data_IF_900821660113
#
_entry.id   IF_900821660113
#
_cell.length_a   1.000
_cell.length_b   1.000
_cell.length_c   1.000
_cell.angle_alpha   90.00
_cell.angle_beta   90.00
_cell.angle_gamma   90.00
#
_symmetry.space_group_name_H-M   'P 1'
#
loop_
_entity.id
_entity.type
_entity.pdbx_description
1 polymer ?
#
# COMPACT_ATOMS: atom_id res chain seq x y z
N UNK A 1 45.12 16.43 -91.08
CA UNK A 1 43.64 16.15 -91.59
C UNK A 1 43.09 14.62 -90.93
N UNK A 2 43.17 14.75 -89.07
CA UNK A 2 42.47 13.62 -88.82
C UNK A 2 42.41 13.86 -87.39
N UNK A 3 42.63 14.94 -86.71
CA UNK A 3 42.27 15.44 -85.23
C UNK A 3 40.78 16.83 -85.37
N UNK A 4 40.33 16.88 -86.41
CA UNK A 4 39.26 18.10 -86.41
C UNK A 4 37.79 16.91 -86.70
N UNK A 5 37.94 16.38 -86.71
CA UNK A 5 36.44 15.05 -86.69
C UNK A 5 36.49 14.44 -85.52
N UNK A 6 37.34 14.45 -85.08
CA UNK A 6 36.43 13.60 -83.71
C UNK A 6 36.13 14.48 -82.51
N UNK A 7 36.34 15.79 -82.69
CA UNK A 7 35.53 17.05 -81.71
C UNK A 7 34.58 17.42 -82.34
N UNK A 8 33.76 16.65 -83.24
CA UNK A 8 31.93 17.52 -83.32
C UNK A 8 31.54 16.27 -83.12
N UNK A 9 31.82 15.02 -83.18
CA UNK A 9 30.88 13.77 -82.57
C UNK A 9 30.75 13.69 -80.76
N UNK A 10 31.48 14.05 -80.40
CA UNK A 10 31.36 14.02 -78.75
C UNK A 10 30.12 15.30 -78.74
N UNK A 11 30.12 16.22 -79.27
CA UNK A 11 28.65 17.35 -78.84
C UNK A 11 27.61 17.10 -79.22
N UNK A 12 27.21 16.28 -79.86
CA UNK A 12 25.56 15.81 -80.06
C UNK A 12 25.46 15.06 -79.04
N UNK A 13 26.20 14.29 -78.35
CA UNK A 13 25.60 13.31 -77.08
C UNK A 13 24.98 13.84 -75.86
N UNK A 14 25.73 15.61 -75.66
CA UNK A 14 24.53 16.15 -74.69
C UNK A 14 23.65 16.88 -75.06
N UNK A 15 22.80 16.60 -76.03
CA UNK A 15 21.39 16.86 -75.72
C UNK A 15 20.57 16.10 -74.69
N UNK A 16 20.77 16.41 -73.37
CA UNK A 16 19.77 15.81 -72.39
C UNK A 16 18.33 15.77 -72.85
N UNK A 17 17.32 15.12 -73.29
CA UNK A 17 16.47 14.84 -73.57
C UNK A 17 15.72 15.05 -72.07
N UNK A 18 15.63 15.91 -71.98
CA UNK A 18 14.64 16.72 -70.72
C UNK A 18 13.46 16.06 -71.10
N UNK A 19 13.38 14.65 -71.22
CA UNK A 19 11.88 13.92 -71.30
C UNK A 19 10.99 14.83 -70.00
N UNK A 20 9.59 15.33 -70.20
CA UNK A 20 8.87 15.44 -69.22
C UNK A 20 8.17 14.57 -68.99
N UNK A 21 7.95 14.47 -67.20
CA UNK A 21 7.45 13.29 -66.60
C UNK A 21 6.04 12.80 -67.52
N UNK A 22 5.58 11.58 -67.65
CA UNK A 22 4.74 11.09 -68.01
C UNK A 22 3.67 11.31 -67.04
N UNK A 23 2.18 11.69 -67.23
CA UNK A 23 1.16 11.64 -66.44
C UNK A 23 1.00 10.14 -65.34
N UNK A 24 1.27 9.37 -66.41
CA UNK A 24 1.69 7.74 -65.51
C UNK A 24 2.56 7.31 -64.47
N UNK A 25 3.86 8.06 -65.07
CA UNK A 25 4.77 7.92 -64.18
C UNK A 25 4.79 8.89 -62.97
N UNK A 26 4.38 10.04 -62.91
CA UNK A 26 3.71 11.25 -61.74
C UNK A 26 2.76 10.24 -60.87
N UNK A 27 1.35 9.36 -61.48
CA UNK A 27 0.35 8.61 -61.09
C UNK A 27 0.88 7.76 -59.90
N UNK A 28 2.10 6.36 -60.26
CA UNK A 28 2.78 5.37 -59.79
C UNK A 28 4.02 6.05 -58.76
N UNK A 29 4.55 7.13 -58.65
CA UNK A 29 5.23 7.72 -58.10
C UNK A 29 4.37 8.31 -56.60
N UNK A 30 3.60 8.65 -56.91
CA UNK A 30 2.46 9.19 -55.86
C UNK A 30 1.75 7.98 -55.60
N UNK A 31 1.64 7.11 -56.00
CA UNK A 31 0.99 5.87 -55.09
C UNK A 31 2.07 4.73 -54.34
N UNK A 32 3.26 4.78 -54.70
CA UNK A 32 4.81 4.47 -54.09
C UNK A 32 4.71 5.31 -52.98
N UNK A 33 4.85 6.34 -53.40
CA UNK A 33 5.07 7.31 -51.99
C UNK A 33 4.08 7.79 -50.94
N UNK A 34 2.82 7.33 -51.24
CA UNK A 34 2.07 6.87 -50.18
C UNK A 34 1.78 5.98 -49.31
N UNK A 35 2.69 4.57 -50.23
CA UNK A 35 2.42 3.56 -49.49
C UNK A 35 3.89 3.45 -48.49
N UNK A 36 4.79 3.61 -49.07
CA UNK A 36 6.05 4.33 -48.00
C UNK A 36 5.70 4.88 -46.94
N UNK A 37 4.91 6.30 -47.46
CA UNK A 37 5.15 7.50 -46.30
C UNK A 37 3.91 6.44 -44.85
N UNK A 38 2.91 5.52 -45.64
CA UNK A 38 1.83 5.18 -44.61
C UNK A 38 2.54 4.09 -44.01
N UNK A 39 3.71 2.94 -44.37
CA UNK A 39 4.54 1.98 -43.98
C UNK A 39 5.28 3.09 -42.72
N UNK A 40 5.92 3.93 -43.00
CA UNK A 40 6.63 4.72 -42.40
C UNK A 40 5.70 5.39 -40.73
N UNK A 41 4.78 5.32 -41.68
CA UNK A 41 3.75 6.27 -40.04
C UNK A 41 3.30 5.03 -39.06
N UNK A 42 3.39 3.91 -39.80
CA UNK A 42 2.59 2.74 -39.12
C UNK A 42 3.60 2.21 -38.17
N UNK A 43 4.97 2.30 -38.56
CA UNK A 43 6.25 2.09 -37.62
C UNK A 43 6.62 2.94 -36.63
N UNK A 44 6.29 4.22 -36.60
CA UNK A 44 6.31 5.30 -35.98
C UNK A 44 5.17 5.43 -34.82
N UNK A 45 3.97 4.76 -35.39
CA UNK A 45 3.13 4.49 -34.30
C UNK A 45 3.46 3.48 -33.17
N UNK A 46 3.46 2.44 -33.94
CA UNK A 46 4.10 1.36 -33.11
C UNK A 46 5.46 1.25 -32.35
N UNK A 47 5.79 2.44 -32.35
CA UNK A 47 7.22 2.97 -31.82
C UNK A 47 6.81 3.71 -30.39
N UNK A 48 5.95 4.68 -30.91
CA UNK A 48 5.69 5.37 -29.67
C UNK A 48 4.36 4.54 -28.53
N UNK A 49 3.75 3.44 -29.39
CA UNK A 49 3.04 2.92 -28.56
C UNK A 49 3.81 1.77 -27.58
N UNK A 50 5.25 1.58 -27.75
CA UNK A 50 5.85 0.69 -27.07
C UNK A 50 6.98 1.58 -26.66
N UNK A 51 7.13 2.93 -26.68
CA UNK A 51 8.20 3.93 -25.74
C UNK A 51 6.82 4.26 -24.66
N UNK A 52 5.69 4.51 -25.06
CA UNK A 52 5.10 4.76 -23.57
C UNK A 52 4.41 3.58 -22.86
N UNK A 53 4.56 2.31 -23.49
CA UNK A 53 4.12 1.03 -22.22
C UNK A 53 5.02 1.28 -21.89
N UNK A 54 6.37 0.81 -22.38
CA UNK A 54 7.95 0.42 -21.48
C UNK A 54 7.96 2.17 -20.34
N UNK A 55 7.86 3.09 -20.53
CA UNK A 55 7.55 4.33 -19.85
C UNK A 55 7.07 3.97 -18.35
N UNK A 56 5.71 3.70 -19.21
CA UNK A 56 4.47 3.23 -18.39
C UNK A 56 4.74 2.19 -16.94
N UNK A 57 5.76 1.05 -17.33
CA UNK A 57 6.37 -0.21 -16.80
C UNK A 57 6.95 0.53 -15.79
N UNK A 58 8.36 1.22 -15.93
CA UNK A 58 9.76 1.83 -15.67
C UNK A 58 8.96 3.14 -14.40
N UNK A 59 8.11 3.37 -14.32
CA UNK A 59 7.65 4.71 -13.41
C UNK A 59 6.64 3.78 -12.57
N UNK A 60 5.85 2.86 -12.59
CA UNK A 60 4.97 1.92 -12.09
C UNK A 60 6.15 0.81 -11.18
N UNK A 61 6.83 0.50 -11.64
CA UNK A 61 8.07 -0.02 -11.02
C UNK A 61 8.98 0.83 -10.46
N UNK A 62 9.28 2.09 -10.33
CA UNK A 62 10.03 3.39 -9.49
C UNK A 62 8.92 3.22 -8.34
N UNK A 63 7.39 3.87 -8.48
CA UNK A 63 6.19 4.10 -7.72
C UNK A 63 6.30 2.80 -6.99
N UNK A 64 6.37 1.43 -7.34
CA UNK A 64 5.76 0.42 -6.26
C UNK A 64 7.33 0.32 -5.33
N UNK A 65 8.55 0.21 -6.13
CA UNK A 65 9.82 0.53 -5.29
C UNK A 65 9.80 1.59 -3.85
N UNK A 66 9.49 2.55 -4.25
CA UNK A 66 9.51 3.69 -3.23
C UNK A 66 8.30 3.53 -2.20
N UNK A 67 6.95 2.77 -2.40
CA UNK A 67 5.87 2.72 -1.43
C UNK A 67 6.46 1.40 -1.02
N UNK A 68 7.05 0.26 -1.30
CA UNK A 68 7.72 -1.20 -0.63
C UNK A 68 8.83 -0.45 0.63
N UNK A 69 9.52 0.57 -0.05
CA UNK A 69 11.00 0.99 0.81
C UNK A 69 9.96 2.24 1.77
N UNK A 70 8.64 2.79 1.86
CA UNK A 70 8.46 3.55 2.46
C UNK A 70 7.64 2.28 3.67
N UNK A 71 6.69 1.73 3.14
CA UNK A 71 6.34 0.58 3.99
C UNK A 71 7.17 -0.14 4.90
N UNK A 72 8.31 -0.62 4.23
CA UNK A 72 9.37 -1.22 5.15
C UNK A 72 10.31 -0.35 6.03
N UNK A 73 10.53 0.65 5.81
CA UNK A 73 10.37 1.78 6.85
C UNK A 73 9.65 1.49 8.13
N UNK A 74 8.34 2.00 8.12
CA UNK A 74 7.50 2.06 8.71
C UNK A 74 7.40 0.97 9.71
N UNK A 75 7.58 -0.22 8.97
CA UNK A 75 7.38 -2.17 9.93
C UNK A 75 8.97 -1.81 10.65
N UNK A 76 10.40 -1.39 9.90
CA UNK A 76 11.13 -1.33 11.08
C UNK A 76 10.89 -0.72 12.33
N UNK A 77 10.16 0.28 12.31
CA UNK A 77 10.07 0.84 13.69
C UNK A 77 8.73 0.40 14.27
N UNK A 78 8.13 -0.55 14.19
CA UNK A 78 6.98 -1.52 14.50
C UNK A 78 7.82 -2.14 16.22
N UNK A 79 6.70 -1.63 16.87
CA UNK A 79 6.50 -2.47 18.40
C UNK A 79 6.19 -4.07 18.01
N UNK A 80 4.87 -4.35 17.76
CA UNK A 80 4.06 -5.08 17.22
C UNK A 80 3.12 -5.15 16.13
N UNK A 81 2.81 -6.16 15.48
CA UNK A 81 2.61 -6.51 14.25
C UNK A 81 1.89 -7.33 14.20
N UNK A 82 0.16 -7.41 14.00
CA UNK A 82 -0.60 -8.02 13.64
C UNK A 82 -0.54 -9.36 12.39
N UNK A 83 -0.77 -9.96 12.94
CA UNK A 83 -0.85 -10.98 11.40
C UNK A 83 -2.29 -11.30 10.97
N UNK A 84 -2.61 -12.31 10.05
CA UNK A 84 -3.94 -12.91 9.41
C UNK A 84 -5.10 -13.07 10.21
N UNK A 85 -4.46 -13.74 11.51
CA UNK A 85 -5.98 -14.20 12.05
C UNK A 85 -6.33 -13.12 13.09
N UNK A 86 -5.72 -11.83 13.26
CA UNK A 86 -6.14 -10.98 14.19
C UNK A 86 -6.50 -9.96 13.21
N UNK A 87 -5.66 -9.17 12.51
CA UNK A 87 -6.55 -8.39 11.19
C UNK A 87 -7.80 -8.04 11.01
N UNK A 88 -8.82 -9.06 10.81
CA UNK A 88 -10.22 -8.73 10.41
C UNK A 88 -10.88 -8.62 11.52
N UNK A 89 -11.46 -10.23 11.58
CA UNK A 89 -12.44 -10.26 12.55
C UNK A 89 -12.18 -11.89 13.56
N UNK A 90 -12.96 -11.54 14.41
CA UNK A 90 -12.25 -12.36 15.90
C UNK A 90 -12.03 -14.19 15.30
N UNK A 91 -10.88 -14.46 15.60
CA UNK A 91 -10.72 -16.25 14.61
C UNK A 91 -11.55 -16.98 15.54
N UNK A 92 -11.84 -18.25 15.16
CA UNK A 92 -12.97 -19.21 15.27
C UNK A 92 -12.34 -19.87 16.87
N UNK A 93 -12.95 -20.70 17.46
CA UNK A 93 -12.86 -21.18 18.46
C UNK A 93 -11.89 -22.44 17.72
N UNK A 94 -10.13 -22.95 18.11
CA UNK A 94 -9.91 -22.45 19.86
C UNK A 94 -9.62 -21.23 20.21
N UNK A 95 -8.89 -20.47 18.90
CA UNK A 95 -7.91 -19.60 19.02
C UNK A 95 -9.22 -17.88 19.02
N UNK A 96 -10.37 -18.38 19.49
CA UNK A 96 -10.73 -16.80 19.80
C UNK A 96 -10.73 -16.61 20.78
N UNK A 97 -9.73 -16.86 21.61
CA UNK A 97 -9.22 -16.34 22.96
C UNK A 97 -7.99 -15.48 22.72
N UNK A 98 -7.40 -15.62 21.71
CA UNK A 98 -6.16 -14.99 21.43
C UNK A 98 -6.27 -13.66 21.24
N UNK A 99 -7.11 -13.11 20.23
CA UNK A 99 -7.79 -11.50 19.80
C UNK A 99 -8.95 -11.32 19.26
N UNK A 100 -9.42 -10.08 19.44
CA UNK A 100 -10.42 -9.94 19.53
C UNK A 100 -10.99 -9.68 17.81
N UNK A 101 -9.88 -9.08 17.25
CA UNK A 101 -10.41 -8.84 15.54
C UNK A 101 -9.99 -7.20 15.48
N UNK A 102 -9.56 -6.72 14.76
CA UNK A 102 -10.04 -5.53 14.47
C UNK A 102 -10.21 -5.23 13.27
N UNK A 103 -11.60 -5.64 12.68
CA UNK A 103 -12.06 -4.74 11.72
C UNK A 103 -13.76 -4.10 12.25
N UNK A 104 -13.73 -4.06 13.59
CA UNK A 104 -14.86 -3.72 14.19
C UNK A 104 -14.36 -2.36 15.06
N UNK A 105 -13.17 -2.48 15.09
CA UNK A 105 -12.33 -1.15 15.82
C UNK A 105 -11.72 -0.45 15.00
N UNK A 106 -11.53 -0.86 13.63
CA UNK A 106 -11.22 0.31 12.80
C UNK A 106 -12.20 0.98 12.00
N UNK A 107 -11.39 1.95 11.75
CA UNK A 107 -12.43 3.14 10.48
C UNK A 107 -13.07 2.10 9.22
N UNK A 108 -14.76 1.89 8.85
CA UNK A 108 -15.29 0.94 7.88
C UNK A 108 -14.58 1.66 6.57
N UNK A 109 -14.05 3.09 6.62
CA UNK A 109 -13.21 3.19 5.11
C UNK A 109 -11.83 2.95 5.01
N UNK A 110 -11.46 2.44 6.09
CA UNK A 110 -10.21 1.31 6.15
C UNK A 110 -10.38 -0.37 5.82
N UNK A 111 -11.15 -0.83 6.33
CA UNK A 111 -11.37 -2.40 6.85
C UNK A 111 -12.89 -2.88 6.20
N UNK A 112 -13.61 -2.07 5.43
CA UNK A 112 -14.95 -2.26 4.61
C UNK A 112 -15.96 -2.93 5.81
N UNK A 113 -17.79 -3.04 5.03
CA UNK A 113 -18.33 -3.38 5.59
C UNK A 113 -18.65 -4.88 6.44
N UNK A 114 -17.93 -5.48 5.48
CA UNK A 114 -18.52 -7.09 5.39
C UNK A 114 -17.32 -8.01 4.20
N UNK A 115 -16.74 -9.14 5.36
CA UNK A 115 -16.27 -10.30 4.26
C UNK A 115 -15.11 -9.98 3.91
N UNK A 116 -13.95 -10.87 3.42
CA UNK A 116 -13.50 -10.10 1.72
C UNK A 116 -13.77 -10.71 0.76
N UNK A 117 -13.35 -9.54 0.31
CA UNK A 117 -13.61 -9.06 -1.33
C UNK A 117 -14.96 -8.92 -1.88
N UNK A 118 -15.90 -9.04 -0.79
CA UNK A 118 -16.93 -8.27 -1.19
C UNK A 118 -16.62 -6.34 -1.01
N UNK A 119 -16.17 -5.86 -0.22
CA UNK A 119 -15.45 -4.25 0.13
C UNK A 119 -14.42 -3.94 -1.07
N UNK A 120 -14.52 -2.44 -1.23
CA UNK A 120 -13.69 -1.47 -1.46
C UNK A 120 -12.12 -1.32 -1.08
N UNK A 121 -12.47 -2.29 -0.30
CA UNK A 121 -11.15 -1.58 1.23
C UNK A 121 -11.10 -2.80 1.99
N UNK A 122 -9.86 -3.16 1.89
CA UNK A 122 -9.07 -4.38 2.83
C UNK A 122 -7.90 -4.08 3.44
N UNK A 123 -7.98 -4.42 4.75
CA UNK A 123 -6.51 -4.40 5.69
C UNK A 123 -5.62 -5.20 5.03
N UNK A 124 -4.48 -4.84 4.72
CA UNK A 124 -3.85 -6.14 4.89
C UNK A 124 -2.66 -6.33 5.85
N UNK A 125 -1.82 -5.13 6.63
CA UNK A 125 -1.15 -4.98 7.70
C UNK A 125 -1.30 -4.05 8.32
N UNK A 126 -1.29 -4.35 9.73
CA UNK A 126 -1.51 -3.75 11.32
C UNK A 126 -0.26 -3.56 11.80
N UNK A 127 0.31 -2.59 12.67
CA UNK A 127 1.28 -2.56 13.03
C UNK A 127 0.87 -1.74 14.28
N UNK A 128 1.39 -1.51 15.97
CA UNK A 128 2.26 -0.64 16.27
C UNK A 128 3.27 -0.05 16.11
N UNK A 129 3.27 1.47 16.28
CA UNK A 129 5.12 2.02 16.53
C UNK A 129 4.90 3.30 17.77
N UNK A 130 5.87 3.41 17.59
CA UNK A 130 6.61 3.95 18.68
C UNK A 130 6.68 6.10 18.11
N UNK A 131 5.50 6.68 17.91
CA UNK A 131 5.68 7.83 17.15
C UNK A 131 6.42 9.14 18.44
N UNK A 132 7.39 10.16 18.30
CA UNK A 132 7.57 10.96 19.10
C UNK A 132 6.12 11.65 19.33
N UNK A 133 5.87 12.68 20.53
CA UNK A 133 5.04 13.15 20.97
C UNK A 133 4.57 14.72 19.96
N UNK A 134 3.63 15.51 19.77
CA UNK A 134 3.15 16.14 19.35
C UNK A 134 4.08 17.94 19.63
N UNK A 135 4.82 18.61 18.97
CA UNK A 135 5.47 19.63 19.79
C UNK A 135 4.93 20.27 20.94
N UNK A 136 3.49 20.71 20.32
CA UNK A 136 2.89 21.35 21.40
C UNK A 136 2.53 20.98 22.70
N UNK A 137 2.36 19.30 23.01
CA UNK A 137 2.41 18.76 23.73
C UNK A 137 3.40 18.76 24.72
N UNK A 138 4.75 18.76 23.96
CA UNK A 138 6.32 18.64 24.45
C UNK A 138 6.56 20.17 25.07
N UNK A 139 5.96 20.99 24.72
CA UNK A 139 6.17 22.43 25.10
C UNK A 139 5.25 22.27 26.31
N UNK A 140 4.45 21.83 26.12
CA UNK A 140 3.16 22.14 27.81
C UNK A 140 3.76 20.97 29.03
N UNK A 141 4.45 19.89 28.44
CA UNK A 141 5.32 18.65 29.45
C UNK A 141 6.49 19.94 29.75
N UNK A 142 7.33 20.27 29.03
CA UNK A 142 9.02 21.42 29.57
C UNK A 142 8.03 22.37 30.62
N UNK A 143 7.05 23.16 30.29
CA UNK A 143 6.33 24.12 30.75
C UNK A 143 5.74 24.03 32.20
N UNK A 144 5.43 22.38 32.66
CA UNK A 144 5.29 21.91 33.98
C UNK A 144 6.16 20.86 34.13
N UNK A 145 7.53 21.27 33.75
CA UNK A 145 8.82 20.17 34.03
C UNK A 145 9.01 19.89 35.59
N UNK A 146 8.86 21.43 36.82
CA UNK A 146 8.52 21.32 38.29
C UNK A 146 7.63 20.27 39.09
N UNK A 147 6.71 19.99 38.03
CA UNK A 147 5.55 19.46 38.87
C UNK A 147 6.05 17.56 38.78
N UNK A 148 6.39 17.32 38.23
CA UNK A 148 8.02 16.00 38.00
C UNK A 148 8.61 16.00 39.57
N UNK A 149 9.08 16.87 39.83
CA UNK A 149 9.81 16.93 41.08
C UNK A 149 8.76 17.00 42.51
N UNK A 150 7.96 17.48 42.60
CA UNK A 150 6.67 16.83 43.77
C UNK A 150 5.83 15.72 43.76
N UNK A 151 5.95 15.45 44.82
CA UNK A 151 4.86 14.74 45.29
C UNK A 151 3.41 14.88 45.23
N UNK A 152 2.75 16.18 44.77
CA UNK A 152 2.16 16.84 44.38
C UNK A 152 1.13 15.45 43.33
N UNK A 153 -0.05 16.23 43.26
CA UNK A 153 -1.17 15.74 41.78
C UNK A 153 -0.36 16.39 40.14
N UNK A 154 -0.38 15.65 39.58
CA UNK A 154 0.33 15.87 38.15
C UNK A 154 -1.31 17.45 38.03
N UNK A 155 -0.51 18.22 37.38
CA UNK A 155 -1.72 19.21 36.78
C UNK A 155 -2.22 18.44 35.98
N UNK A 156 -3.68 18.94 35.47
CA UNK A 156 -5.11 18.80 34.31
C UNK A 156 -4.06 18.32 32.96
N UNK A 157 -3.32 19.61 32.80
CA UNK A 157 -2.77 19.92 31.22
C UNK A 157 -1.17 18.54 31.10
N UNK A 158 -1.12 17.84 31.83
CA UNK A 158 -0.29 17.02 31.85
C UNK A 158 -0.18 15.49 32.46
N UNK A 159 -1.97 15.70 32.78
CA UNK A 159 -2.09 14.21 33.17
C UNK A 159 -2.71 12.93 32.57
N UNK A 160 -2.19 11.96 32.32
CA UNK A 160 -2.26 10.69 31.35
C UNK A 160 -1.17 11.89 29.72
N UNK A 161 -0.36 12.41 30.26
CA UNK A 161 0.28 12.38 28.83
C UNK A 161 1.91 11.45 29.09
N UNK A 162 2.08 11.04 28.45
CA UNK A 162 3.51 10.72 28.63
C UNK A 162 4.78 11.29 28.54
N UNK A 163 5.02 12.87 29.22
CA UNK A 163 5.52 13.51 29.01
C UNK A 163 7.74 12.76 29.64
N UNK A 164 7.46 11.94 30.14
CA UNK A 164 9.17 11.48 31.04
C UNK A 164 9.80 10.56 29.64
N UNK A 165 8.93 9.97 28.95
CA UNK A 165 8.96 9.32 27.67
C UNK A 165 9.16 10.08 26.13
N UNK A 166 8.32 11.17 26.26
CA UNK A 166 8.33 12.03 25.05
C UNK A 166 7.76 11.26 23.90
N UNK A 167 6.72 9.90 23.91
CA UNK A 167 6.87 9.17 22.82
C UNK A 167 5.21 8.35 23.38
N UNK A 168 4.51 8.21 22.14
CA UNK A 168 3.32 8.02 21.99
C UNK A 168 3.22 6.90 21.36
N UNK A 169 2.35 5.71 21.56
CA UNK A 169 1.72 4.44 20.44
C UNK A 169 0.46 5.23 19.44
N UNK A 170 1.21 4.80 17.95
CA UNK A 170 0.28 4.77 16.92
C UNK A 170 0.13 3.45 16.20
N UNK A 171 -0.96 3.23 15.90
CA UNK A 171 -1.38 1.96 15.32
C UNK A 171 -1.10 2.13 13.89
N UNK A 172 -0.84 1.63 13.18
CA UNK A 172 -0.53 2.30 11.52
C UNK A 172 -1.40 0.92 10.47
N UNK A 173 -2.14 1.48 9.84
CA UNK A 173 -2.75 0.13 9.28
C UNK A 173 -2.54 0.58 7.22
N UNK A 174 -2.33 -0.48 6.76
CA UNK A 174 -2.00 -0.48 5.21
C UNK A 174 -3.28 -0.77 4.73
N UNK A 175 -4.07 -0.55 3.86
CA UNK A 175 -5.12 -1.44 3.34
C UNK A 175 -5.11 -1.03 1.21
N UNK A 176 -5.61 -2.38 0.90
CA UNK A 176 -5.47 -1.85 -0.32
C UNK A 176 -7.13 -1.42 -0.72
N UNK A 177 -6.91 -0.71 -1.34
CA UNK A 177 -8.66 -0.02 -1.50
C UNK A 177 -8.81 0.15 -3.28
N UNK A 178 -10.04 0.08 -4.01
CA UNK A 178 -10.32 0.03 -5.13
C UNK A 178 -11.37 1.26 -4.96
N UNK A 179 -12.07 2.02 -4.43
CA UNK A 179 -12.63 2.69 -4.61
C UNK A 179 -12.12 4.07 -5.71
N UNK A 180 -12.83 4.04 -6.57
CA UNK A 180 -12.38 5.08 -7.83
C UNK A 180 -13.34 6.24 -7.45
N UNK A 181 -13.95 6.58 -6.31
CA UNK A 181 -14.06 8.15 -5.75
C UNK A 181 -12.94 8.56 -4.90
N UNK A 182 -12.48 9.52 -6.10
CA UNK A 182 -11.36 10.86 -4.86
C UNK A 182 -9.92 11.16 -6.31
N UNK A 183 -9.69 11.99 -5.32
CA UNK A 183 -9.42 13.32 -6.34
C UNK A 183 -8.43 12.45 -7.29
N UNK A 184 -7.73 11.21 -7.30
CA UNK A 184 -6.95 10.81 -8.40
C UNK A 184 -7.32 9.20 -8.25
N UNK A 185 -7.76 8.94 -8.81
CA UNK A 185 -7.46 7.37 -9.31
C UNK A 185 -7.18 6.81 -10.84
N UNK A 186 -6.20 6.20 -10.95
CA UNK A 186 -5.84 6.30 -12.20
C UNK A 186 -5.93 4.10 -12.56
N UNK A 187 -5.10 3.66 -11.42
CA UNK A 187 -5.11 2.04 -11.53
C UNK A 187 -6.38 1.38 -11.07
N UNK A 188 -6.17 0.13 -11.10
CA UNK A 188 -7.39 -0.65 -10.26
C UNK A 188 -7.28 -0.96 -8.75
N UNK A 189 -6.39 -0.44 -8.27
CA UNK A 189 -6.44 -0.59 -6.95
C UNK A 189 -5.31 0.29 -6.40
N UNK A 190 -5.30 0.96 -5.11
CA UNK A 190 -4.34 1.87 -4.55
C UNK A 190 -4.01 1.45 -3.04
N UNK A 191 -2.70 1.62 -2.46
CA UNK A 191 -2.59 1.43 -0.87
C UNK A 191 -2.48 2.95 -0.33
N UNK A 192 -2.90 2.66 0.54
CA UNK A 192 -3.57 3.45 1.78
C UNK A 192 -3.60 3.07 2.75
N UNK A 193 -2.42 3.94 3.30
CA UNK A 193 -2.08 4.01 4.97
C UNK A 193 -3.04 5.01 5.25
N UNK A 194 -3.33 4.23 6.95
CA UNK A 194 -4.13 4.63 8.09
C UNK A 194 -3.51 4.58 8.98
N UNK A 195 -3.40 5.98 10.00
CA UNK A 195 -2.56 6.11 11.27
C UNK A 195 -3.74 6.62 12.59
N UNK A 196 -3.39 5.64 13.50
CA UNK A 196 -4.31 6.29 14.38
C UNK A 196 -3.05 6.96 16.03
N UNK A 197 -3.27 7.95 15.85
CA UNK A 197 -1.88 7.86 17.07
C UNK A 197 -2.51 8.20 18.36
N UNK A 198 -2.00 8.39 19.58
CA UNK A 198 -2.60 8.89 20.78
C UNK A 198 -3.53 10.03 21.19
N UNK A 199 -2.66 11.17 20.14
CA UNK A 199 -2.46 12.54 20.54
C UNK A 199 -2.55 13.00 18.87
N UNK A 200 -2.71 14.23 18.75
CA UNK A 200 -2.95 15.36 17.45
C UNK A 200 -2.35 16.86 18.25
N UNK A 201 -1.68 17.51 17.38
CA UNK A 201 -1.58 19.07 17.82
C UNK A 201 -2.66 19.64 18.35
N UNK A 202 -3.82 19.61 17.88
CA UNK A 202 -5.31 20.10 18.64
C UNK A 202 -5.67 19.29 19.88
N UNK A 203 -4.77 18.36 19.76
CA UNK A 203 -5.10 17.76 21.59
C UNK A 203 -4.93 18.45 22.97
N UNK A 204 -4.07 19.56 22.77
CA UNK A 204 -3.75 20.19 24.04
C UNK A 204 -4.24 21.31 24.47
N UNK A 205 -5.17 21.29 25.72
CA UNK A 205 -6.25 21.83 26.49
C UNK A 205 -5.26 22.86 27.14
N UNK A 206 -5.95 24.58 27.24
CA UNK A 206 -5.23 25.33 28.22
C UNK A 206 -6.00 25.02 29.69
N UNK A 207 -6.94 24.47 29.57
CA UNK A 207 -7.38 24.46 30.93
C UNK A 207 -7.38 22.71 31.24
N UNK A 208 -7.71 21.84 30.45
CA UNK A 208 -8.03 20.18 30.93
C UNK A 208 -7.24 19.27 30.63
N UNK A 209 -7.17 18.11 30.70
CA UNK A 209 -6.10 17.55 30.24
C UNK A 209 -6.17 16.56 28.64
N UNK A 210 -5.50 16.86 28.53
CA UNK A 210 -4.94 15.74 26.62
C UNK A 210 -5.84 14.77 26.65
N UNK A 211 -7.30 14.85 25.81
CA UNK A 211 -8.18 13.71 25.48
C UNK A 211 -7.18 13.00 24.37
N UNK A 212 -7.03 11.40 24.49
CA UNK A 212 -6.52 11.03 22.98
C UNK A 212 -7.51 10.99 22.11
N UNK A 213 -7.36 10.83 20.98
CA UNK A 213 -7.69 11.14 20.13
C UNK A 213 -9.14 9.75 19.78
N UNK A 214 -10.07 10.25 19.30
CA UNK A 214 -11.56 9.55 19.26
C UNK A 214 -11.43 8.02 19.17
N UNK A 215 -11.32 6.68 19.79
CA UNK A 215 -11.20 5.68 19.22
C UNK A 215 -9.59 5.14 19.84
N UNK A 216 -8.80 5.83 20.34
CA UNK A 216 -7.42 5.71 20.38
C UNK A 216 -7.99 4.54 21.90
N UNK A 217 -7.08 4.11 22.48
CA UNK A 217 -7.06 2.97 23.88
C UNK A 217 -5.69 2.50 23.82
N UNK A 218 -5.27 2.69 25.11
CA UNK A 218 -3.55 2.42 25.35
C UNK A 218 -3.19 1.11 25.27
N UNK A 219 -2.63 0.87 24.32
CA UNK A 219 -2.36 -0.56 24.09
C UNK A 219 -1.74 -1.61 25.13
N UNK A 220 -1.11 -0.79 26.20
CA UNK A 220 0.19 -1.21 27.74
C UNK A 220 -0.60 -0.86 28.84
N UNK A 221 -2.40 -0.18 28.88
CA UNK A 221 -2.57 0.88 29.65
C UNK A 221 -3.57 -0.34 30.59
N UNK A 222 -3.58 0.41 31.74
CA UNK A 222 -4.72 -0.26 32.57
C UNK A 222 -5.48 1.00 33.40
N UNK A 223 -6.93 0.82 32.62
CA UNK A 223 -7.60 1.38 32.83
C UNK A 223 -9.11 0.96 33.46
N UNK A 224 -9.54 1.97 35.18
CA UNK A 224 -10.67 1.83 35.45
C UNK A 224 -9.86 -0.32 36.26
N UNK A 225 -8.84 -0.26 36.48
CA UNK A 225 -8.98 -1.65 36.69
C UNK A 225 -8.69 -2.94 35.67
N UNK A 226 -9.21 -2.50 34.27
CA UNK A 226 -8.76 -3.56 32.81
C UNK A 226 -7.86 -2.84 32.29
N UNK A 227 -7.61 -4.50 32.24
CA UNK A 227 -5.78 -4.67 31.67
C UNK A 227 -6.37 -5.01 29.87
N UNK A 228 -5.72 -4.26 29.12
CA UNK A 228 -5.38 -4.30 28.10
C UNK A 228 -3.71 -4.92 26.98
N UNK A 229 -3.69 -5.22 25.80
CA UNK A 229 -2.57 -5.84 25.70
C UNK A 229 -2.70 -5.26 23.81
N UNK A 230 -1.31 -5.55 23.75
CA UNK A 230 -1.14 -5.11 21.72
C UNK A 230 -1.93 -5.72 21.31
N UNK A 231 -2.34 -7.62 22.01
CA UNK A 231 -2.65 -8.58 20.94
C UNK A 231 -3.98 -8.58 21.56
N UNK A 232 -4.64 -7.73 22.73
CA UNK A 232 -6.24 -7.78 23.07
C UNK A 232 -6.39 -6.48 22.77
N UNK A 233 -5.87 -5.60 22.00
CA UNK A 233 -6.19 -4.35 21.57
C UNK A 233 -7.80 -4.53 20.64
N UNK A 234 -8.67 -3.77 20.72
CA UNK A 234 -8.74 -2.23 21.90
C UNK A 234 -10.17 -3.43 23.35
N UNK A 235 -9.97 -4.34 23.47
CA UNK A 235 -10.53 -5.26 24.46
C UNK A 235 -10.14 -4.66 26.07
N UNK A 236 -10.84 -5.03 27.27
CA UNK A 236 -10.11 -5.59 28.06
C UNK A 236 -9.53 -7.53 28.25
N UNK A 237 -8.42 -7.52 28.34
CA UNK A 237 -7.64 -8.96 28.11
C UNK A 237 -8.67 -9.98 28.51
N UNK A 238 -8.90 -9.87 29.77
CA UNK A 238 -10.03 -11.16 30.22
C UNK A 238 -10.93 -11.62 29.48
N UNK A 239 -11.79 -10.72 28.84
CA UNK A 239 -12.71 -10.52 28.24
C UNK A 239 -12.62 -11.80 27.14
N UNK A 240 -11.25 -11.82 26.25
CA UNK A 240 -10.73 -12.90 24.73
C UNK A 240 -11.40 -14.29 25.63
N UNK A 241 -11.40 -14.65 26.48
CA UNK A 241 -11.43 -15.94 27.30
C UNK A 241 -13.41 -16.08 27.06
N UNK A 242 -13.98 -14.95 26.96
CA UNK A 242 -15.19 -14.89 27.19
C UNK A 242 -15.97 -14.85 25.63
N UNK A 243 -17.45 -15.23 25.81
CA UNK A 243 -18.15 -15.21 24.54
C UNK A 243 -18.52 -13.71 24.07
N UNK A 244 -18.32 -12.75 24.84
CA UNK A 244 -19.00 -11.13 24.43
C UNK A 244 -17.39 -10.83 24.81
N UNK A 245 -17.22 -10.01 24.01
CA UNK A 245 -16.02 -8.51 24.04
C UNK A 245 -16.29 -8.07 25.09
N UNK A 246 -15.56 -7.03 26.29
CA UNK A 246 -15.65 -6.05 26.75
C UNK A 246 -14.97 -4.84 25.94
N UNK A 247 -15.39 -4.14 25.18
CA UNK A 247 -14.54 -2.91 24.28
C UNK A 247 -14.73 -2.04 25.31
N UNK A 248 -12.59 -1.38 25.50
CA UNK A 248 -12.42 -0.43 25.78
C UNK A 248 -12.68 1.18 25.41
N UNK A 249 -12.90 0.94 24.04
CA UNK A 249 -12.81 2.02 22.79
C UNK A 249 -14.64 2.60 23.21
N UNK A 250 -14.51 4.22 23.65
CA UNK A 250 -15.65 4.81 24.07
C UNK A 250 -16.90 5.19 22.45
N UNK A 251 -15.75 4.50 21.28
CA UNK A 251 -16.81 4.99 19.90
C UNK A 251 -15.62 4.55 18.75
N UNK A 252 -16.10 4.38 18.04
CA UNK A 252 -14.98 3.81 16.53
C UNK A 252 -14.52 4.82 15.86
N UNK A 253 -12.69 4.71 15.92
CA UNK A 253 -12.57 5.99 15.28
C UNK A 253 -12.86 6.57 13.74
N UNK A 254 -12.60 7.71 13.42
CA UNK A 254 -12.25 8.30 12.31
C UNK A 254 -11.88 8.41 11.54
N UNK A 255 -12.12 8.45 10.34
CA UNK A 255 -10.72 8.45 9.27
C UNK A 255 -10.92 9.76 7.97
N UNK A 256 -9.93 10.74 7.60
CA UNK A 256 -10.04 11.75 6.97
C UNK A 256 -8.48 12.16 6.25
N UNK A 257 -8.40 13.12 5.49
CA UNK A 257 -7.75 13.51 4.62
C UNK A 257 -6.41 13.54 5.92
N UNK A 258 -6.09 14.06 6.62
CA UNK A 258 -4.77 14.03 7.86
C UNK A 258 -4.72 12.81 8.21
N UNK A 259 -5.56 11.56 8.46
CA UNK A 259 -5.26 10.52 9.33
C UNK A 259 -4.87 9.49 8.29
N UNK A 260 -5.33 9.78 6.90
CA UNK A 260 -5.30 8.85 5.66
C UNK A 260 -4.79 9.29 4.40
N UNK A 261 -3.66 8.20 4.24
CA UNK A 261 -2.96 8.70 2.86
C UNK A 261 -2.80 7.96 1.89
N UNK A 262 -2.96 7.78 0.28
CA UNK A 262 -2.79 7.32 -0.64
C UNK A 262 -1.08 6.56 -0.84
N UNK A 263 -0.86 5.88 -1.07
CA UNK A 263 0.86 5.59 -1.02
C UNK A 263 0.98 5.44 -2.97
N UNK A 264 0.78 4.87 -3.04
CA UNK A 264 0.52 4.50 -4.54
C UNK A 264 -0.67 3.69 -5.34
N UNK A 265 -1.16 4.45 -6.88
CA UNK A 265 -2.19 3.94 -7.37
C UNK A 265 -2.97 3.06 -8.33
N UNK A 266 -1.20 2.42 -8.52
CA UNK A 266 -1.06 1.79 -10.00
C UNK A 266 -0.62 -0.43 -8.99
N UNK A 267 -2.04 -0.17 -8.42
CA UNK A 267 -1.55 -1.49 -7.87
C UNK A 267 -3.07 -2.50 -8.32
N UNK A 268 -2.30 -3.80 -8.53
CA UNK A 268 -3.33 -5.09 -8.99
C UNK A 268 -4.48 -4.95 -7.85
N UNK A 269 -5.81 -5.09 -8.26
CA UNK A 269 -6.89 -5.52 -7.14
C UNK A 269 -6.88 -7.12 -7.26
N UNK A 270 -6.79 -7.84 -7.92
CA UNK A 270 -6.85 -9.16 -8.36
C UNK A 270 -5.19 -10.28 -7.91
N UNK A 271 -4.19 -9.90 -8.12
CA UNK A 271 -2.75 -10.14 -7.86
C UNK A 271 -2.65 -11.39 -9.12
N UNK A 272 -1.97 -12.28 -8.17
CA UNK A 272 -1.39 -13.13 -9.16
C UNK A 272 -2.57 -13.95 -10.23
N UNK A 273 -2.20 -13.76 -11.37
CA UNK A 273 -3.37 -14.49 -12.17
C UNK A 273 -2.62 -15.90 -12.52
N UNK A 274 -4.11 -16.80 -12.69
CA UNK A 274 -3.62 -18.18 -12.71
C UNK A 274 -4.66 -18.44 -13.66
N UNK A 275 -4.19 -19.02 -15.32
CA UNK A 275 -5.55 -19.60 -15.96
C UNK A 275 -5.49 -20.70 -15.53
N UNK A 276 -5.92 -21.51 -14.84
CA UNK A 276 -6.05 -23.19 -14.37
C UNK A 276 -7.01 -23.30 -13.02
N UNK A 277 -7.53 -22.01 -13.11
CA UNK A 277 -8.33 -21.39 -11.83
C UNK A 277 -9.41 -20.95 -12.43
N UNK A 278 -10.95 -21.22 -12.39
CA UNK A 278 -12.29 -20.53 -12.93
C UNK A 278 -12.21 -19.49 -12.14
N UNK A 279 -11.63 -19.01 -11.43
CA UNK A 279 -11.63 -17.42 -11.11
C UNK A 279 -10.40 -16.68 -12.02
N UNK A 280 -9.25 -17.42 -12.28
CA UNK A 280 -8.97 -16.60 -12.77
C UNK A 280 -7.84 -16.18 -11.88
N UNK A 281 -8.06 -16.30 -10.51
CA UNK A 281 -6.75 -16.09 -9.51
C UNK A 281 -5.74 -17.20 -9.26
N UNK A 282 -4.21 -16.36 -9.54
CA UNK A 282 -3.39 -17.40 -8.19
C UNK A 282 -3.42 -17.22 -7.09
N UNK A 283 -3.09 -18.27 -6.46
CA UNK A 283 -3.00 -18.13 -5.09
C UNK A 283 -1.88 -17.69 -4.72
N UNK A 284 -1.61 -16.58 -3.47
CA UNK A 284 -0.14 -16.58 -2.63
C UNK A 284 0.37 -17.69 -1.91
N UNK A 285 1.86 -17.81 -2.44
CA UNK A 285 2.55 -19.33 -1.56
C UNK A 285 1.89 -20.12 -0.98
N UNK A 286 1.66 -20.76 0.01
CA UNK A 286 1.65 -21.47 1.14
C UNK A 286 2.73 -21.45 1.81
N UNK A 287 3.24 -20.62 3.09
CA UNK A 287 4.25 -20.65 3.77
C UNK A 287 3.96 -21.21 5.41
N UNK A 288 3.34 -21.65 5.60
CA UNK A 288 2.83 -21.93 6.78
C UNK A 288 3.62 -22.28 7.49
N UNK A 289 4.77 -23.84 6.71
CA UNK A 289 5.58 -24.39 7.25
C UNK A 289 6.80 -23.80 7.37
N UNK A 290 6.84 -22.51 6.98
CA UNK A 290 7.78 -20.99 8.11
C UNK A 290 7.34 -20.71 8.55
N UNK A 291 6.17 -21.32 9.59
CA UNK A 291 5.64 -20.19 10.43
C UNK A 291 5.20 -18.77 10.35
N UNK A 292 4.77 -18.71 8.86
CA UNK A 292 4.57 -17.25 8.07
C UNK A 292 2.87 -17.42 7.89
N UNK A 293 2.36 -16.59 8.58
CA UNK A 293 1.01 -16.46 8.60
C UNK A 293 0.46 -15.09 7.20
N UNK A 294 -0.26 -15.81 6.48
CA UNK A 294 -0.83 -14.90 5.04
C UNK A 294 -1.71 -13.79 5.50
N UNK A 295 -1.33 -12.58 5.53
CA UNK A 295 -2.54 -11.27 5.90
C UNK A 295 -2.70 -10.88 4.30
N UNK A 296 -4.07 -10.00 4.04
CA UNK A 296 -5.36 -10.69 4.63
C UNK A 296 -5.56 -11.77 4.78
N UNK A 297 -6.34 -12.70 5.90
CA UNK A 297 -6.86 -13.64 5.73
C UNK A 297 -8.21 -13.93 6.09
N UNK A 298 -9.00 -14.43 5.85
CA UNK A 298 -10.68 -14.80 5.81
C UNK A 298 -10.61 -16.32 6.82
N UNK A 299 -10.71 -16.15 7.93
CA UNK A 299 -11.35 -17.23 8.42
C UNK A 299 -9.91 -18.41 8.43
N UNK A 300 -10.31 -19.75 9.10
CA UNK A 300 -9.16 -20.45 9.65
C UNK A 300 -8.51 -21.08 8.15
N UNK A 301 -8.39 -21.01 7.02
CA UNK A 301 -7.32 -21.50 6.27
C UNK A 301 -7.15 -20.59 5.18
N UNK A 302 -5.78 -20.59 5.34
CA UNK A 302 -4.67 -19.85 3.74
C UNK A 302 -5.06 -20.18 2.60
N UNK A 303 -5.80 -21.46 2.30
CA UNK A 303 -6.16 -21.87 0.99
C UNK A 303 -7.26 -21.21 0.40
N UNK A 304 -8.31 -20.09 1.63
CA UNK A 304 -9.25 -19.75 1.26
C UNK A 304 -8.97 -18.00 0.53
N UNK A 305 -7.88 -18.48 0.78
CA UNK A 305 -7.06 -16.75 0.69
C UNK A 305 -7.35 -16.10 -0.93
N UNK A 306 -8.22 -15.53 -1.40
CA UNK A 306 -7.90 -15.07 -3.20
C UNK A 306 -6.70 -14.48 -3.23
N UNK A 307 -5.61 -14.29 -4.02
CA UNK A 307 -5.16 -13.18 -4.03
C UNK A 307 -4.99 -12.02 -4.11
N UNK A 308 -4.13 -10.64 -3.71
CA UNK A 308 -4.59 -9.56 -3.77
C UNK A 308 -3.31 -8.96 -4.52
N UNK A 309 -3.17 -7.28 -5.03
CA UNK A 309 -1.79 -7.25 -5.92
C UNK A 309 -0.91 -6.45 -4.38
N UNK A 310 -2.01 -6.81 -2.78
CA UNK A 310 -1.05 -6.41 -2.16
C UNK A 310 -0.87 -7.53 -0.87
N UNK A 311 -0.44 -7.94 -0.40
CA UNK A 311 -0.31 -9.13 0.72
C UNK A 311 0.80 -8.70 1.62
N UNK A 312 0.82 -9.60 2.72
CA UNK A 312 2.29 -9.64 3.90
C UNK A 312 1.96 -10.99 4.56
N UNK A 313 3.12 -11.31 4.50
CA UNK A 313 2.92 -12.66 5.54
C UNK A 313 4.01 -12.34 6.80
N UNK A 314 3.37 -12.57 8.47
CA UNK A 314 3.91 -12.17 9.48
C UNK A 314 4.20 -13.43 9.90
N UNK A 315 5.19 -13.33 10.89
CA UNK A 315 6.06 -14.40 11.58
C UNK A 315 5.99 -14.04 12.93
N UNK A 316 5.05 -14.37 14.10
CA UNK A 316 5.05 -14.08 15.45
C UNK A 316 4.14 -13.22 15.72
N UNK A 317 3.32 -13.22 14.85
CA UNK A 317 2.10 -12.03 15.10
C UNK A 317 1.57 -12.78 16.12
N UNK A 318 0.78 -14.12 16.63
CA UNK A 318 0.94 -15.41 17.10
C UNK A 318 1.31 -14.75 18.93
N UNK A 319 1.89 -14.22 19.37
CA UNK A 319 2.48 -14.23 21.01
C UNK A 319 2.79 -12.45 20.90
N UNK A 320 2.25 -12.25 22.25
CA UNK A 320 2.71 -10.83 22.62
C UNK A 320 4.09 -11.39 24.04
N UNK A 321 5.75 -11.08 22.87
CA UNK A 321 6.93 -11.05 23.58
C UNK A 321 7.58 -11.86 23.58
N UNK A 322 8.85 -11.79 23.04
CA UNK A 322 10.29 -12.92 23.05
C UNK A 322 10.75 -13.17 21.80
N UNK A 323 9.82 -12.66 20.86
CA UNK A 323 10.25 -13.23 19.22
C UNK A 323 10.10 -11.64 18.64
N UNK A 324 11.14 -11.65 17.52
CA UNK A 324 11.71 -11.20 16.57
C UNK A 324 10.42 -11.09 15.88
N UNK A 325 9.39 -10.28 15.11
CA UNK A 325 8.52 -10.51 14.58
C UNK A 325 9.22 -10.18 12.92
N UNK A 326 8.79 -11.07 11.98
CA UNK A 326 9.20 -10.94 10.55
C UNK A 326 8.00 -10.95 9.78
N UNK A 327 7.86 -9.62 8.75
CA UNK A 327 7.36 -9.21 7.75
C UNK A 327 7.91 -9.36 6.84
N UNK A 328 6.89 -10.40 5.94
CA UNK A 328 7.66 -10.32 3.94
C UNK A 328 6.50 -9.42 3.54
N UNK A 329 6.79 -8.62 2.86
CA UNK A 329 5.89 -7.83 2.19
C UNK A 329 5.82 -8.16 0.57
N UNK A 330 4.67 -8.24 -0.08
CA UNK A 330 4.83 -8.82 -1.28
C UNK A 330 3.79 -7.51 -2.26
N UNK A 331 4.03 -6.82 -3.09
CA UNK A 331 3.41 -5.84 -3.59
C UNK A 331 3.08 -6.41 -5.42
N UNK A 332 2.17 -6.30 -6.15
CA UNK A 332 2.03 -6.67 -7.26
C UNK A 332 1.59 -5.25 -7.79
N UNK A 333 2.24 -4.85 -8.72
CA UNK A 333 1.67 -3.48 -9.38
C UNK A 333 0.74 -4.01 -10.98
N UNK A 334 0.05 -2.70 -11.15
CA UNK A 334 -0.68 -3.06 -12.73
C UNK A 334 -0.60 -1.19 -13.15
N UNK A 335 0.25 -1.21 -13.82
CA UNK A 335 0.22 -0.23 -15.18
C UNK A 335 -1.45 0.39 -15.74
N UNK A 336 -2.35 -0.37 -16.07
CA UNK A 336 -3.65 0.28 -16.07
C UNK A 336 -3.88 1.80 -15.25
N UNK A 337 -4.39 1.93 -16.75
CA UNK A 337 -4.53 3.82 -16.63
C UNK A 337 -3.56 4.82 -16.68
N UNK A 338 -2.02 4.15 -16.98
CA UNK A 338 -0.96 5.16 -17.76
C UNK A 338 -1.21 5.73 -18.32
N UNK A 339 -1.05 6.39 -19.80
CA UNK A 339 -0.26 6.88 -20.63
C UNK A 339 -0.01 5.89 -21.45
N UNK A 340 -0.26 5.15 -22.68
CA UNK A 340 -0.05 3.92 -23.38
C UNK A 340 -0.44 2.39 -23.18
N UNK A 341 -0.72 2.24 -21.66
CA UNK A 341 -1.49 1.19 -21.16
C UNK A 341 -3.03 1.27 -21.19
N UNK A 342 -4.05 0.50 -22.07
CA UNK A 342 -5.15 0.99 -22.45
C UNK A 342 -5.59 0.16 -20.75
N UNK A 343 -6.83 0.31 -20.41
CA UNK A 343 -7.31 -0.23 -19.27
C UNK A 343 -8.68 -1.17 -20.25
N UNK A 344 -8.06 -2.36 -20.58
CA UNK A 344 -8.67 -3.23 -21.59
C UNK A 344 -9.16 -3.75 -19.92
N UNK A 345 -10.84 -3.51 -19.86
CA UNK A 345 -11.48 -4.42 -18.59
C UNK A 345 -10.43 -5.79 -18.38
N UNK A 346 -11.48 -6.50 -17.15
CA UNK A 346 -10.93 -7.56 -16.18
C UNK A 346 -10.42 -8.41 -17.01
N UNK A 347 -10.56 -9.10 -18.51
CA UNK A 347 -10.16 -10.48 -19.16
C UNK A 347 -8.76 -10.09 -19.52
N UNK A 348 -8.58 -8.89 -19.74
CA UNK A 348 -7.03 -8.96 -20.73
C UNK A 348 -6.18 -7.71 -19.77
N UNK A 349 -5.68 -9.00 -19.14
CA UNK A 349 -4.27 -8.47 -18.22
C UNK A 349 -3.04 -8.16 -18.99
N UNK A 350 -2.37 -6.39 -18.86
CA UNK A 350 -1.11 -6.82 -19.38
C UNK A 350 -0.16 -8.04 -18.71
N UNK A 351 0.35 -8.62 -19.71
CA UNK A 351 1.00 -10.21 -19.33
C UNK A 351 2.13 -10.30 -18.48
N UNK A 352 2.61 -8.75 -17.97
CA UNK A 352 3.55 -8.66 -16.99
C UNK A 352 3.53 -8.28 -15.72
N UNK A 353 3.10 -9.22 -14.97
CA UNK A 353 3.21 -8.21 -13.71
C UNK A 353 4.60 -7.89 -12.63
N UNK A 354 4.35 -6.29 -12.60
CA UNK A 354 5.48 -6.27 -12.08
C UNK A 354 5.43 -6.70 -10.33
N UNK A 355 6.13 -7.80 -9.84
CA UNK A 355 6.18 -8.30 -8.70
C UNK A 355 7.43 -7.63 -7.48
N UNK A 356 7.19 -6.98 -6.24
CA UNK A 356 8.41 -6.80 -5.59
C UNK A 356 8.10 -7.50 -4.07
N UNK A 357 9.22 -8.13 -4.07
CA UNK A 357 8.86 -8.10 -2.56
C UNK A 357 10.00 -7.95 -1.41
N UNK A 358 9.91 -7.57 -0.15
CA UNK A 358 10.77 -7.22 0.72
C UNK A 358 10.80 -8.16 2.02
N UNK A 359 11.69 -8.33 2.49
CA UNK A 359 11.26 -9.03 3.96
C UNK A 359 12.22 -8.09 5.33
N UNK A 360 11.26 -7.56 6.33
CA UNK A 360 11.59 -7.10 6.73
C UNK A 360 11.66 -7.75 8.89
N UNK A 361 12.84 -7.84 9.48
CA UNK A 361 12.91 -7.86 10.53
C UNK A 361 12.56 -7.33 11.53
N UNK A 362 11.76 -7.53 12.59
CA UNK A 362 11.25 -6.19 13.43
C UNK A 362 11.57 -6.60 14.69
N UNK A 363 12.42 -6.12 15.41
CA UNK A 363 12.67 -6.51 16.98
C UNK A 363 12.10 -5.81 18.04
N UNK A 364 11.18 -6.71 18.42
CA UNK A 364 10.23 -6.88 19.55
C UNK A 364 10.62 -6.05 20.90
N UNK A 365 10.15 -5.04 21.65
CA UNK A 365 10.54 -4.34 22.82
C UNK A 365 9.99 -5.00 23.67
N UNK A 366 8.89 -5.89 23.62
CA UNK A 366 8.02 -5.94 24.58
C UNK A 366 8.27 -7.25 25.39
N UNK A 367 8.05 -7.47 26.66
CA UNK A 367 7.96 -8.35 27.53
C UNK A 367 9.35 -9.45 26.63
N UNK A 368 10.39 -9.10 27.25
CA UNK A 368 11.93 -10.03 26.67
C UNK A 368 12.46 -9.98 28.25
N UNK A 369 12.09 -11.50 28.38
CA UNK A 369 12.95 -12.12 29.49
C UNK A 369 14.73 -12.26 29.33
N UNK A 370 15.43 -11.08 29.92
CA UNK A 370 16.88 -11.26 30.12
C UNK A 370 17.29 -12.37 30.37
#
# INVERSE_FOLDING_TARGET
>A
MIKSFLKRYQKHHLRTKAGGFTLLELLVAMLVGSLISAGLLYIVVQLIETNLRESARSDTQRDLQAAIDYIARDVREAVFVYDGDCLLDRPASPNNTRCPGLRSYLPETIVGTSGFGTTNNVPVLAFWRVDPLPDELKAVCTRNSDAYSSSAALPAAIQNVPCLSERMYTLVVYSLNRETTGRVSRGRARIVRYHLPQFTGSSVPTTESPAPVTGWVNPRGRTDGKETSFLAWPVERSSLSQTTLVPLQTSRPVSNNTNTLPLTDFVDWVGLYNPSDSSGRGRAPNRSTEGLVLTPRDGASATADPPRGFYVYVRGGDREGDLNQEVVIRIQGDAAGRPGVPDIGATNRPRVPIALETRVLTRGVTNKTQ
#
